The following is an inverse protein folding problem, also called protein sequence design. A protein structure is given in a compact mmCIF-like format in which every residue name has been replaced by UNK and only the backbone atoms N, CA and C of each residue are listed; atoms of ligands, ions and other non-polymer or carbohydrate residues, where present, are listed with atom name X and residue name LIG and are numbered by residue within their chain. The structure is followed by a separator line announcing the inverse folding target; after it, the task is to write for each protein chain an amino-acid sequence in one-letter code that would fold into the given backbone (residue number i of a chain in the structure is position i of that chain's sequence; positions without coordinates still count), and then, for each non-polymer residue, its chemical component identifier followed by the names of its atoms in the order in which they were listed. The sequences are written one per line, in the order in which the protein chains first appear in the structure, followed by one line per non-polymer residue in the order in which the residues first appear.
data_IF_796497785236
#
_entry.id   IF_796497785236
#
_cell.length_a   1.000
_cell.length_b   1.000
_cell.length_c   1.000
_cell.angle_alpha   90.00
_cell.angle_beta   90.00
_cell.angle_gamma   90.00
#
_symmetry.space_group_name_H-M   'P 1'
#
loop_
_entity.id
_entity.type
_entity.pdbx_description
1 polymer ?
#
# COMPACT_ATOMS: atom_id res chain seq x y z
N UNK A 1 -11.59 10.69 -29.50
CA UNK A 1 -12.14 9.42 -30.50
C UNK A 1 -10.82 8.05 -30.15
N UNK A 2 -11.23 7.11 -29.33
CA UNK A 2 -10.52 6.12 -29.80
C UNK A 2 -10.53 4.53 -30.73
N UNK A 3 -9.36 4.21 -30.66
CA UNK A 3 -9.63 2.80 -31.08
C UNK A 3 -9.33 1.79 -30.19
N UNK A 4 -9.58 0.43 -30.47
CA UNK A 4 -9.82 -0.80 -29.79
C UNK A 4 -9.33 -2.16 -30.28
N UNK A 5 -8.08 -2.71 -29.67
CA UNK A 5 -7.15 -3.76 -30.17
C UNK A 5 -7.39 -5.17 -29.78
N UNK A 6 -7.85 -5.94 -29.90
CA UNK A 6 -7.15 -7.68 -29.65
C UNK A 6 -5.83 -7.86 -30.06
N UNK A 7 -5.01 -8.06 -29.25
CA UNK A 7 -3.44 -8.43 -29.38
C UNK A 7 -3.40 -9.73 -28.96
N UNK A 8 -2.96 -10.70 -29.95
CA UNK A 8 -2.46 -12.52 -29.66
C UNK A 8 -1.22 -12.56 -30.55
N UNK A 9 -0.40 -12.25 -29.31
CA UNK A 9 1.02 -12.16 -29.91
C UNK A 9 1.11 -11.41 -31.11
N UNK A 10 2.18 -11.91 -32.24
CA UNK A 10 1.88 -10.91 -33.22
C UNK A 10 0.66 -10.33 -33.88
N UNK A 11 -0.41 -11.25 -33.92
CA UNK A 11 -2.04 -10.78 -34.70
C UNK A 11 -2.13 -9.85 -33.53
N UNK A 12 -2.35 -8.65 -34.19
CA UNK A 12 -3.53 -7.46 -34.03
C UNK A 12 -5.07 -7.12 -34.73
N UNK A 13 -6.00 -7.25 -34.03
CA UNK A 13 -7.09 -7.18 -34.68
C UNK A 13 -8.10 -6.37 -34.31
N UNK A 14 -7.97 -5.36 -34.88
CA UNK A 14 -8.92 -4.02 -34.27
C UNK A 14 -10.65 -4.54 -34.32
N UNK A 15 -10.98 -3.95 -33.04
CA UNK A 15 -12.77 -4.33 -32.75
C UNK A 15 -13.51 -2.86 -32.51
N UNK A 16 -12.85 -1.84 -32.69
CA UNK A 16 -13.12 -0.61 -32.46
C UNK A 16 -12.61 0.61 -33.37
N UNK A 17 -13.15 1.24 -34.32
CA UNK A 17 -12.71 2.54 -34.80
C UNK A 17 -13.90 3.54 -34.79
N UNK A 18 -13.32 5.15 -35.12
CA UNK A 18 -14.20 6.22 -35.79
C UNK A 18 -14.52 5.86 -36.85
N UNK A 19 -14.41 5.37 -37.67
CA UNK A 19 -14.17 5.23 -39.32
C UNK A 19 -15.75 4.71 -39.51
N UNK A 20 -16.11 5.31 -40.78
CA UNK A 20 -17.13 4.32 -40.94
C UNK A 20 -17.17 3.86 -41.66
N UNK A 21 -17.72 2.46 -41.32
CA UNK A 21 -18.02 1.20 -41.52
C UNK A 21 -16.81 0.07 -40.99
N UNK A 22 -16.24 0.77 -40.22
CA UNK A 22 -15.45 0.19 -39.37
C UNK A 22 -16.24 -1.45 -38.06
N UNK A 23 -15.27 -1.72 -37.57
CA UNK A 23 -15.62 -2.10 -36.40
C UNK A 23 -16.24 -1.31 -34.94
N UNK A 24 -17.36 -1.89 -34.60
CA UNK A 24 -17.84 -1.55 -33.76
C UNK A 24 -17.90 -2.03 -32.38
N UNK A 25 -18.22 -1.65 -31.12
CA UNK A 25 -18.62 -2.27 -30.10
C UNK A 25 -19.76 -1.88 -29.53
N UNK A 26 -20.18 -2.49 -28.94
CA UNK A 26 -21.81 -2.19 -27.93
C UNK A 26 -21.95 -1.59 -27.17
N UNK A 27 -20.59 -1.44 -26.51
CA UNK A 27 -20.33 -0.78 -24.56
C UNK A 27 -18.73 -0.84 -24.91
N UNK A 28 -18.46 0.10 -23.76
CA UNK A 28 -16.39 -0.18 -23.91
C UNK A 28 -16.65 1.04 -22.21
N UNK A 29 -16.42 -0.08 -21.17
CA UNK A 29 -15.96 1.11 -20.43
C UNK A 29 -15.23 1.08 -19.53
N UNK A 30 -14.06 1.84 -19.42
CA UNK A 30 -12.70 1.79 -18.85
C UNK A 30 -13.18 2.58 -17.23
N UNK A 31 -12.12 1.87 -15.93
CA UNK A 31 -12.35 2.35 -14.74
C UNK A 31 -11.12 2.13 -14.38
N UNK A 32 -10.53 3.44 -14.05
CA UNK A 32 -9.12 3.83 -13.57
C UNK A 32 -9.28 4.14 -12.05
N UNK A 33 -8.36 3.75 -11.23
CA UNK A 33 -8.27 4.28 -10.15
C UNK A 33 -7.20 3.97 -9.72
N UNK A 34 -6.29 4.67 -8.00
CA UNK A 34 -4.95 5.31 -7.99
C UNK A 34 -4.86 3.67 -7.19
N UNK A 35 -3.39 3.26 -7.16
CA UNK A 35 -3.45 1.80 -6.46
C UNK A 35 -4.28 0.67 -6.63
N UNK A 36 -5.19 0.74 -7.95
CA UNK A 36 -5.81 -0.23 -7.74
C UNK A 36 -5.77 -1.14 -9.57
N UNK A 37 -5.63 -2.27 -9.69
CA UNK A 37 -5.85 -2.57 -11.54
C UNK A 37 -7.30 -2.05 -11.90
N UNK A 38 -6.99 -1.75 -13.26
CA UNK A 38 -7.75 -1.32 -14.37
C UNK A 38 -8.51 -1.96 -14.60
N UNK A 39 -9.94 -1.67 -14.72
CA UNK A 39 -10.78 -2.69 -15.79
C UNK A 39 -10.85 -1.81 -16.82
N UNK A 40 -11.59 -2.92 -18.05
CA UNK A 40 -12.01 -2.66 -19.09
C UNK A 40 -12.91 -3.71 -19.33
N UNK A 41 -14.51 -2.82 -19.40
CA UNK A 41 -15.87 -3.86 -20.14
C UNK A 41 -16.17 -3.63 -20.92
N UNK A 42 -16.23 -4.24 -22.07
CA UNK A 42 -16.63 -3.85 -23.48
C UNK A 42 -17.37 -5.27 -24.02
N UNK A 43 -18.04 -4.81 -24.84
CA UNK A 43 -19.20 -5.74 -25.63
C UNK A 43 -19.03 -5.40 -27.17
N UNK A 44 -19.52 -6.46 -27.90
CA UNK A 44 -19.55 -6.73 -29.74
C UNK A 44 -20.45 -7.74 -29.90
N UNK A 45 -20.97 -7.50 -30.93
CA UNK A 45 -22.17 -8.37 -32.16
C UNK A 45 -21.38 -9.40 -32.45
N UNK A 46 -21.71 -10.74 -33.15
CA UNK A 46 -20.81 -11.49 -33.85
C UNK A 46 -20.29 -11.09 -35.56
N UNK A 47 -20.69 -9.84 -35.75
CA UNK A 47 -20.55 -9.12 -36.55
C UNK A 47 -19.22 -8.49 -36.93
N UNK A 48 -18.88 -8.25 -35.35
CA UNK A 48 -17.58 -7.56 -34.85
C UNK A 48 -15.83 -8.94 -35.75
N UNK A 49 -14.69 -7.99 -36.06
CA UNK A 49 -14.05 -8.93 -36.14
C UNK A 49 -13.73 -9.82 -35.05
N UNK A 50 -14.01 -9.13 -33.74
CA UNK A 50 -13.15 -9.70 -32.53
C UNK A 50 -14.26 -11.22 -32.73
N UNK A 51 -15.03 -11.65 -33.24
CA UNK A 51 -15.98 -12.84 -33.19
C UNK A 51 -15.56 -14.06 -33.52
N UNK A 52 -14.24 -13.45 -34.93
CA UNK A 52 -13.21 -14.42 -35.39
C UNK A 52 -11.70 -14.65 -34.99
N UNK A 53 -11.59 -13.44 -33.88
CA UNK A 53 -10.24 -13.88 -33.41
C UNK A 53 -10.83 -14.59 -31.74
N UNK A 54 -9.39 -15.67 -32.20
CA UNK A 54 -9.22 -16.92 -31.01
C UNK A 54 -8.92 -16.07 -29.65
N UNK A 55 -10.29 -15.52 -28.70
CA UNK A 55 -9.72 -15.09 -27.61
C UNK A 55 -9.28 -16.13 -26.78
N UNK A 56 -8.66 -15.69 -26.23
CA UNK A 56 -7.33 -16.87 -24.61
C UNK A 56 -7.57 -16.22 -24.05
N UNK A 57 -8.23 -16.75 -22.43
CA UNK A 57 -8.30 -15.89 -21.10
C UNK A 57 -7.31 -15.59 -20.93
N UNK A 58 -6.76 -14.22 -19.90
CA UNK A 58 -5.46 -14.37 -19.32
C UNK A 58 -4.19 -14.11 -20.22
N UNK A 59 -4.19 -14.86 -21.51
CA UNK A 59 -3.43 -14.85 -22.86
C UNK A 59 -3.67 -13.42 -23.98
N UNK A 60 -4.72 -13.32 -24.51
CA UNK A 60 -5.11 -12.11 -25.27
C UNK A 60 -4.65 -10.82 -24.19
N UNK A 61 -4.13 -9.87 -25.00
CA UNK A 61 -4.25 -8.47 -24.65
C UNK A 61 -5.29 -7.62 -25.82
N UNK A 62 -5.62 -6.76 -24.47
CA UNK A 62 -6.70 -5.69 -25.66
C UNK A 62 -6.13 -4.48 -25.19
N UNK A 63 -5.97 -3.24 -26.09
CA UNK A 63 -5.31 -2.25 -26.19
C UNK A 63 -6.17 -0.88 -26.60
N UNK A 64 -6.41 -0.28 -26.00
CA UNK A 64 -7.45 1.04 -26.16
C UNK A 64 -6.62 2.59 -26.30
N UNK A 65 -6.24 3.11 -27.54
CA UNK A 65 -5.67 4.36 -27.69
C UNK A 65 -6.38 5.56 -28.15
N UNK A 66 -6.07 6.64 -27.52
CA UNK A 66 -6.75 7.79 -28.29
C UNK A 66 -6.01 8.54 -29.51
N UNK A 67 -6.88 8.03 -30.55
CA UNK A 67 -6.31 8.23 -31.61
C UNK A 67 -6.19 10.42 -32.03
N UNK A 68 -6.39 10.55 -30.96
CA UNK A 68 -6.12 12.41 -31.36
C UNK A 68 -5.09 12.88 -30.24
N UNK A 69 -4.42 11.72 -29.72
CA UNK A 69 -3.09 12.35 -28.96
C UNK A 69 -1.73 11.16 -29.13
N UNK A 70 -2.38 10.21 -29.40
CA UNK A 70 -1.80 8.91 -29.73
C UNK A 70 -1.37 8.36 -28.38
N UNK A 71 -2.25 8.68 -27.66
CA UNK A 71 -1.81 7.85 -25.80
C UNK A 71 -2.92 6.61 -25.84
N UNK A 72 -1.77 5.81 -25.21
CA UNK A 72 -2.53 4.48 -24.61
C UNK A 72 -3.21 5.22 -23.42
N UNK A 73 -4.16 4.74 -23.42
CA UNK A 73 -5.10 4.81 -22.35
C UNK A 73 -5.78 3.59 -21.47
N UNK A 74 -5.81 2.48 -22.27
CA UNK A 74 -5.56 1.13 -21.45
C UNK A 74 -4.60 -0.36 -21.87
N UNK A 75 -3.63 -0.58 -21.56
CA UNK A 75 -3.52 -2.04 -21.76
C UNK A 75 -3.64 -2.95 -20.86
N UNK A 76 -4.08 -4.33 -21.08
CA UNK A 76 -3.98 -5.27 -19.99
C UNK A 76 -4.58 -6.53 -21.29
N UNK A 77 -5.22 -7.59 -19.92
CA UNK A 77 -5.57 -8.84 -20.42
C UNK A 77 -6.84 -9.46 -20.39
N UNK A 78 -7.22 -10.14 -21.07
CA UNK A 78 -8.99 -10.55 -21.16
C UNK A 78 -8.94 -11.39 -19.92
N UNK A 79 -9.85 -11.05 -18.97
CA UNK A 79 -10.02 -12.27 -18.05
C UNK A 79 -11.35 -13.17 -18.22
N UNK A 80 -11.74 -14.19 -17.33
CA UNK A 80 -12.94 -14.61 -17.71
C UNK A 80 -14.45 -14.32 -18.41
N UNK A 81 -14.68 -15.01 -19.50
CA UNK A 81 -16.07 -14.33 -20.10
C UNK A 81 -17.26 -14.90 -19.47
N UNK A 82 -18.10 -14.28 -19.78
CA UNK A 82 -19.91 -14.47 -20.10
C UNK A 82 -20.12 -14.18 -21.63
N UNK A 83 -20.53 -15.20 -22.10
CA UNK A 83 -21.68 -14.83 -23.66
C UNK A 83 -22.96 -15.18 -23.44
N UNK A 84 -23.77 -14.06 -23.71
CA UNK A 84 -25.27 -14.36 -23.30
C UNK A 84 -25.74 -14.62 -24.74
N UNK A 85 -27.46 -15.11 -24.95
CA UNK A 85 -28.13 -14.55 -25.47
C UNK A 85 -29.49 -14.86 -25.33
N UNK A 86 -29.40 -12.89 -25.87
CA UNK A 86 -30.86 -12.57 -25.20
C UNK A 86 -32.16 -13.55 -25.71
N UNK A 87 -33.20 -13.54 -25.16
CA UNK A 87 -34.35 -13.95 -25.50
C UNK A 87 -35.21 -13.67 -26.89
N UNK A 88 -34.47 -12.19 -27.67
CA UNK A 88 -34.58 -12.32 -28.66
C UNK A 88 -33.79 -12.51 -29.96
N UNK A 89 -32.97 -13.46 -28.98
CA UNK A 89 -32.12 -13.92 -30.25
C UNK A 89 -31.21 -13.05 -30.77
N UNK A 90 -30.80 -12.39 -29.92
CA UNK A 90 -29.41 -11.50 -30.13
C UNK A 90 -28.10 -12.29 -29.00
N UNK A 91 -27.15 -12.36 -29.94
CA UNK A 91 -26.32 -13.10 -29.17
C UNK A 91 -25.17 -11.78 -28.99
N UNK A 92 -24.35 -11.51 -27.81
CA UNK A 92 -23.45 -10.12 -27.26
C UNK A 92 -22.84 -11.10 -26.75
N UNK A 93 -21.37 -10.68 -27.07
CA UNK A 93 -20.29 -11.01 -25.97
C UNK A 93 -19.51 -10.00 -25.07
N UNK A 94 -19.63 -10.11 -24.09
CA UNK A 94 -19.01 -9.47 -23.24
C UNK A 94 -17.82 -9.81 -22.75
N UNK A 95 -17.13 -8.92 -22.56
CA UNK A 95 -15.66 -9.22 -21.99
C UNK A 95 -15.42 -8.51 -20.74
N UNK A 96 -14.77 -8.60 -19.66
CA UNK A 96 -13.43 -8.13 -19.05
C UNK A 96 -12.51 -8.10 -18.91
N UNK A 97 -11.50 -6.84 -19.46
CA UNK A 97 -10.30 -7.23 -19.29
C UNK A 97 -9.43 -6.41 -17.89
N UNK A 98 -8.48 -6.50 -17.67
CA UNK A 98 -7.42 -6.30 -16.25
C UNK A 98 -6.29 -5.40 -16.74
N UNK A 99 -6.06 -4.11 -16.55
CA UNK A 99 -4.62 -4.13 -16.85
C UNK A 99 -3.31 -4.44 -16.27
N UNK A 100 -2.07 -4.07 -16.80
CA UNK A 100 -0.89 -4.84 -16.57
C UNK A 100 -0.65 -5.10 -14.99
N UNK A 101 -0.77 -4.34 -14.36
CA UNK A 101 -0.88 -4.71 -13.17
C UNK A 101 -1.59 -5.81 -12.24
N UNK A 102 -2.68 -6.12 -13.18
CA UNK A 102 -2.96 -7.18 -12.75
C UNK A 102 -1.72 -8.48 -12.93
N UNK A 103 -0.91 -8.61 -13.59
CA UNK A 103 0.16 -9.79 -13.94
C UNK A 103 0.98 -9.95 -12.41
N UNK A 104 0.99 -9.04 -11.83
CA UNK A 104 1.76 -9.18 -10.33
C UNK A 104 0.60 -9.95 -9.52
N UNK A 105 -0.79 -10.25 -9.56
CA UNK A 105 -1.59 -11.21 -8.94
C UNK A 105 -1.27 -12.77 -9.46
N UNK A 106 -0.45 -12.69 -10.45
CA UNK A 106 0.11 -14.28 -11.04
C UNK A 106 1.12 -14.90 -10.20
N UNK A 107 1.75 -14.23 -9.58
CA UNK A 107 3.20 -14.69 -8.78
C UNK A 107 2.23 -14.38 -7.39
N UNK A 108 3.40 -15.25 -6.30
CA UNK A 108 2.96 -15.19 -4.95
C UNK A 108 4.63 -15.11 -4.15
N UNK A 109 4.62 -14.71 -2.97
CA UNK A 109 6.17 -14.68 -2.69
C UNK A 109 6.55 -15.78 -1.58
N UNK A 110 7.79 -16.02 -1.34
CA UNK A 110 8.09 -16.86 -0.44
C UNK A 110 8.09 -16.58 0.73
N UNK A 111 7.60 -17.02 1.89
CA UNK A 111 7.39 -16.49 3.20
C UNK A 111 9.14 -16.29 3.91
N UNK A 112 9.13 -15.54 4.40
CA UNK A 112 10.35 -14.60 5.23
C UNK A 112 10.03 -13.64 5.77
N UNK A 113 11.15 -13.77 6.78
CA UNK A 113 11.35 -12.37 7.38
C UNK A 113 12.79 -11.64 6.67
N UNK A 114 12.11 -10.32 6.25
CA UNK A 114 13.32 -9.21 5.65
C UNK A 114 13.72 -8.13 6.79
N UNK A 115 14.73 -8.03 6.77
CA UNK A 115 15.48 -7.25 7.77
C UNK A 115 16.35 -6.62 6.74
N UNK A 116 15.92 -5.14 6.03
CA UNK A 116 17.40 -4.74 5.42
C UNK A 116 16.89 -3.18 4.87
N UNK A 117 17.22 -2.80 3.66
CA UNK A 117 16.61 -1.73 2.78
C UNK A 117 15.62 -2.14 2.16
N UNK A 118 14.35 -0.62 1.89
CA UNK A 118 13.10 -0.76 1.69
C UNK A 118 13.70 -1.09 0.20
N UNK A 119 14.42 -0.13 -0.62
CA UNK A 119 14.79 -0.56 -2.08
C UNK A 119 15.51 -2.07 -2.41
N UNK A 120 16.05 -2.53 -1.71
CA UNK A 120 16.40 -4.15 -1.66
C UNK A 120 14.98 -4.63 -1.27
N UNK A 121 13.99 -4.71 -0.86
CA UNK A 121 12.80 -5.50 -0.91
C UNK A 121 12.32 -4.90 -2.01
N UNK A 122 12.05 -4.30 -2.25
CA UNK A 122 10.69 -3.66 -3.86
C UNK A 122 11.86 -4.92 -4.86
N UNK A 123 13.31 -4.49 -5.04
CA UNK A 123 13.52 -5.12 -6.30
C UNK A 123 13.49 -7.03 -6.05
N UNK A 124 13.78 -7.23 -4.44
CA UNK A 124 13.96 -8.70 -4.41
C UNK A 124 12.49 -9.29 -4.96
N UNK A 125 11.55 -8.69 -4.48
CA UNK A 125 9.89 -9.44 -4.53
C UNK A 125 9.88 -9.00 -6.15
N UNK A 126 10.40 -8.07 -6.76
CA UNK A 126 10.18 -7.90 -8.13
C UNK A 126 11.04 -8.58 -9.16
N UNK A 127 12.49 -9.34 -8.64
CA UNK A 127 13.38 -10.00 -9.38
C UNK A 127 12.50 -11.50 -9.19
N UNK A 128 11.86 -12.05 -7.72
CA UNK A 128 11.38 -13.73 -7.69
C UNK A 128 10.10 -13.21 -8.76
N UNK A 129 9.16 -12.29 -8.94
CA UNK A 129 8.33 -11.99 -9.98
C UNK A 129 8.49 -12.67 -10.97
N UNK A 130 9.89 -11.97 -11.73
CA UNK A 130 10.25 -11.76 -12.38
C UNK A 130 11.18 -13.37 -13.41
N UNK A 131 11.86 -13.89 -12.45
CA UNK A 131 12.29 -15.15 -12.51
C UNK A 131 11.24 -16.70 -12.21
N UNK A 132 9.90 -16.15 -12.10
CA UNK A 132 9.09 -17.07 -11.98
C UNK A 132 7.63 -16.79 -13.03
N UNK A 133 7.99 -15.94 -14.41
CA UNK A 133 6.94 -15.82 -15.10
C UNK A 133 7.36 -14.90 -16.52
N UNK A 134 6.72 -15.34 -17.43
CA UNK A 134 6.73 -15.17 -18.46
C UNK A 134 7.45 -13.77 -19.11
N UNK A 135 8.41 -13.05 -20.07
CA UNK A 135 8.94 -11.97 -19.77
C UNK A 135 8.04 -10.45 -20.33
N UNK A 136 7.11 -10.72 -20.96
CA UNK A 136 6.02 -9.71 -20.85
C UNK A 136 5.24 -9.53 -20.14
N UNK A 137 5.35 -9.95 -18.56
CA UNK A 137 4.83 -9.96 -17.41
C UNK A 137 5.78 -8.89 -16.60
N UNK A 138 7.22 -8.93 -16.98
CA UNK A 138 7.87 -8.52 -15.93
C UNK A 138 8.03 -6.78 -15.65
N UNK A 139 8.73 -6.57 -14.05
CA UNK A 139 8.29 -5.44 -13.67
C UNK A 139 9.49 -4.78 -13.20
N UNK A 140 10.08 -3.90 -13.07
CA UNK A 140 11.32 -3.37 -12.60
C UNK A 140 11.27 -2.01 -11.63
N UNK A 141 11.95 -2.12 -10.69
CA UNK A 141 12.13 -1.23 -9.73
C UNK A 141 12.22 0.23 -10.80
N UNK A 142 11.16 1.48 -10.31
CA UNK A 142 10.98 2.30 -11.17
C UNK A 142 11.71 3.53 -9.77
N UNK A 143 10.98 4.85 -9.78
CA UNK A 143 11.48 6.03 -9.10
C UNK A 143 10.73 5.44 -7.32
N UNK A 144 11.66 5.51 -6.72
CA UNK A 144 11.77 5.07 -5.03
C UNK A 144 12.22 6.17 -4.17
N UNK A 145 12.65 7.27 -4.57
CA UNK A 145 13.29 8.60 -3.71
C UNK A 145 12.12 8.57 -2.50
N UNK A 146 10.82 8.66 -2.55
CA UNK A 146 10.01 8.61 -1.94
C UNK A 146 9.74 7.83 -0.60
N UNK A 147 9.82 6.68 -1.35
CA UNK A 147 10.04 5.01 -0.02
C UNK A 147 11.21 5.43 0.79
N UNK A 148 12.38 5.66 -0.09
CA UNK A 148 13.36 6.07 0.99
C UNK A 148 14.06 7.05 1.23
N UNK A 149 13.25 8.40 1.22
CA UNK A 149 13.70 9.77 2.12
C UNK A 149 13.56 9.86 3.55
N UNK A 150 12.65 9.05 3.95
CA UNK A 150 13.08 9.13 5.50
C UNK A 150 13.59 8.20 6.04
N UNK A 151 13.84 6.93 5.69
CA UNK A 151 14.88 5.82 5.72
C UNK A 151 14.27 5.21 4.92
N UNK A 152 15.81 4.16 4.88
CA UNK A 152 16.15 2.62 3.49
C UNK A 152 15.89 2.34 4.54
N UNK A 153 15.64 1.43 5.58
CA UNK A 153 15.56 0.57 6.51
C UNK A 153 14.11 0.10 6.83
N UNK A 154 13.55 -0.69 6.85
CA UNK A 154 12.58 -1.86 6.78
C UNK A 154 12.34 -3.19 8.03
N UNK A 155 11.65 -4.00 8.59
CA UNK A 155 11.35 -5.10 8.76
C UNK A 155 10.27 -5.55 8.32
N UNK A 156 10.07 -6.82 7.54
CA UNK A 156 8.62 -7.10 7.35
C UNK A 156 8.47 -8.70 7.39
N UNK A 157 7.49 -9.18 7.60
CA UNK A 157 6.93 -10.67 7.40
C UNK A 157 6.17 -10.81 6.39
N UNK A 158 6.69 -11.48 4.77
CA UNK A 158 6.14 -11.83 3.97
C UNK A 158 5.58 -12.96 3.90
N UNK A 159 3.81 -12.95 3.62
CA UNK A 159 3.08 -13.64 3.81
C UNK A 159 3.07 -14.61 2.71
N UNK A 160 3.37 -16.15 2.19
CA UNK A 160 3.10 -16.97 1.01
C UNK A 160 1.72 -17.18 0.95
N UNK A 161 0.90 -16.93 1.38
CA UNK A 161 -0.61 -16.44 0.49
C UNK A 161 -0.79 -16.01 -0.42
N UNK A 162 -0.56 -14.66 0.30
CA UNK A 162 -0.58 -13.00 -0.57
C UNK A 162 0.30 -13.12 -1.84
N UNK A 163 -0.51 -12.50 -2.93
CA UNK A 163 0.10 -12.14 -4.52
C UNK A 163 0.86 -11.38 -4.38
N UNK A 164 2.03 -11.18 -4.78
CA UNK A 164 2.99 -10.19 -5.44
C UNK A 164 2.47 -8.40 -5.09
N UNK A 165 1.17 -8.33 -5.46
CA UNK A 165 0.71 -6.79 -6.03
C UNK A 165 0.26 -6.58 -4.51
N UNK A 166 -0.66 -7.69 -3.39
CA UNK A 166 -0.84 -7.96 -2.32
C UNK A 166 0.30 -7.97 -1.40
N UNK A 167 1.27 -7.98 -1.42
CA UNK A 167 2.46 -7.92 -0.53
C UNK A 167 3.11 -6.77 -0.88
N UNK A 168 2.93 -6.15 -2.01
CA UNK A 168 3.98 -4.60 -2.29
C UNK A 168 2.81 -3.74 -1.67
N UNK A 169 1.33 -3.94 -1.96
CA UNK A 169 0.22 -2.92 -1.09
C UNK A 169 0.07 -3.06 0.04
N UNK A 170 0.24 -4.41 1.02
CA UNK A 170 0.56 -4.23 1.98
C UNK A 170 1.75 -3.52 3.10
N UNK A 171 2.45 -4.11 2.24
CA UNK A 171 3.97 -3.93 3.05
C UNK A 171 4.64 -2.34 2.92
N UNK A 172 4.68 -1.61 1.49
CA UNK A 172 4.77 -0.70 0.88
C UNK A 172 3.79 0.33 0.50
N UNK A 173 2.70 0.49 0.19
CA UNK A 173 1.72 1.33 -0.49
C UNK A 173 1.32 2.22 0.97
N UNK A 174 0.59 1.10 1.55
CA UNK A 174 -0.17 0.79 2.84
C UNK A 174 0.61 1.45 3.98
N UNK A 175 1.64 0.69 4.37
CA UNK A 175 2.87 1.17 5.44
C UNK A 175 3.42 2.56 5.57
N UNK A 176 4.00 2.80 4.08
CA UNK A 176 4.31 4.71 3.85
C UNK A 176 3.68 4.95 3.35
N UNK A 177 2.29 5.18 3.00
CA UNK A 177 1.30 6.22 2.67
C UNK A 177 1.61 6.32 0.98
N UNK A 178 2.22 5.79 0.12
CA UNK A 178 2.65 5.60 -1.26
C UNK A 178 1.72 5.86 -2.02
N UNK A 179 1.69 5.92 -3.28
CA UNK A 179 1.20 5.71 -4.70
C UNK A 179 2.04 4.99 -5.25
N UNK A 180 1.20 3.86 -6.35
CA UNK A 180 2.24 3.05 -7.48
C UNK A 180 2.10 3.43 -8.70
N UNK A 181 2.53 3.74 -9.39
CA UNK A 181 1.91 3.80 -11.23
C UNK A 181 2.96 3.21 -11.89
N UNK A 182 2.61 2.61 -13.06
CA UNK A 182 3.11 1.89 -13.93
C UNK A 182 3.48 2.76 -14.89
N UNK A 183 5.26 3.12 -15.13
CA UNK A 183 6.06 4.02 -16.00
C UNK A 183 6.80 2.83 -17.31
N UNK A 184 6.04 3.18 -18.84
CA UNK A 184 6.86 2.41 -19.90
C UNK A 184 8.05 3.20 -20.52
N UNK A 185 9.24 2.32 -20.65
CA UNK A 185 9.77 2.78 -20.94
C UNK A 185 11.24 2.02 -21.76
N UNK A 186 11.35 2.56 -23.14
CA UNK A 186 12.53 1.12 -23.61
C UNK A 186 11.78 -0.28 -23.73
N UNK A 187 10.32 -0.38 -23.67
CA UNK A 187 9.99 -1.63 -23.73
C UNK A 187 9.53 -2.43 -22.29
N UNK A 188 10.41 -1.68 -21.62
CA UNK A 188 10.08 -2.31 -19.73
C UNK A 188 8.97 -1.39 -19.33
N UNK A 189 8.10 -2.08 -17.98
CA UNK A 189 7.34 -1.82 -17.30
C UNK A 189 8.44 -1.37 -15.84
N UNK A 190 8.65 0.00 -15.61
CA UNK A 190 8.91 0.61 -14.29
C UNK A 190 7.58 0.45 -13.09
N UNK A 191 7.90 0.72 -11.99
CA UNK A 191 7.60 0.64 -10.88
C UNK A 191 7.67 1.80 -10.02
N UNK A 192 7.05 3.04 -10.24
CA UNK A 192 7.22 4.25 -9.83
C UNK A 192 6.49 4.34 -7.87
N UNK A 193 7.04 4.17 -7.36
CA UNK A 193 6.67 4.91 -5.61
C UNK A 193 6.63 6.34 -5.09
N UNK A 194 5.58 6.61 -5.21
CA UNK A 194 5.53 8.40 -4.93
C UNK A 194 4.52 8.41 -4.21
N UNK A 195 4.99 9.75 -3.05
CA UNK A 195 3.57 10.08 -2.05
C UNK A 195 2.47 10.55 -2.70
N UNK A 196 2.62 11.24 -4.00
CA UNK A 196 1.57 11.44 -4.62
C UNK A 196 2.08 11.70 -6.22
N UNK A 197 1.19 10.98 -6.91
CA UNK A 197 1.05 10.30 -8.54
C UNK A 197 0.27 11.39 -9.09
N UNK A 198 0.99 11.86 -10.02
CA UNK A 198 -0.25 12.85 -10.96
C UNK A 198 0.54 14.09 -11.06
N UNK A 199 -0.03 15.00 -11.69
CA UNK A 199 0.58 16.60 -11.86
C UNK A 199 0.21 18.06 -11.53
N UNK A 200 -0.04 18.74 -11.19
CA UNK A 200 -0.87 20.00 -10.86
C UNK A 200 -1.40 20.57 -12.78
N UNK A 201 -2.46 20.23 -13.11
CA UNK A 201 -3.44 20.91 -14.37
C UNK A 201 -3.78 21.98 -13.65
N UNK A 202 -3.64 22.86 -15.11
CA UNK A 202 -4.10 24.44 -15.26
C UNK A 202 -5.70 24.44 -16.03
N UNK A 203 -6.40 23.42 -16.75
CA UNK A 203 -7.16 22.49 -17.33
C UNK A 203 -8.10 22.58 -16.29
N UNK A 204 -9.06 23.79 -16.11
CA UNK A 204 -10.46 23.97 -14.92
C UNK A 204 -11.59 23.31 -15.31
N UNK A 205 -12.07 22.68 -14.28
CA UNK A 205 -13.17 22.41 -14.70
C UNK A 205 -14.38 22.97 -13.66
N UNK A 206 -14.74 23.40 -14.98
CA UNK A 206 -16.12 24.96 -14.09
C UNK A 206 -17.42 25.11 -14.85
N UNK A 207 -18.45 24.78 -13.68
CA UNK A 207 -19.80 25.36 -14.24
C UNK A 207 -20.24 26.02 -15.62
N UNK A 208 -21.06 25.62 -16.38
CA UNK A 208 -21.39 26.33 -17.51
C UNK A 208 -20.30 26.59 -19.00
N UNK A 209 -18.81 25.76 -18.11
CA UNK A 209 -17.91 25.51 -19.39
C UNK A 209 -17.94 23.84 -20.18
N UNK A 210 -17.35 23.22 -18.86
CA UNK A 210 -17.35 22.42 -19.08
C UNK A 210 -17.83 20.81 -18.27
N UNK A 211 -18.50 21.25 -16.54
CA UNK A 211 -18.86 20.93 -15.71
C UNK A 211 -20.22 20.52 -16.02
N UNK A 212 -20.89 18.80 -16.29
CA UNK A 212 -22.10 18.54 -16.36
C UNK A 212 -22.77 18.48 -15.22
N UNK A 213 -22.05 17.40 -14.62
CA UNK A 213 -22.89 16.94 -13.29
C UNK A 213 -21.36 17.29 -12.42
N UNK A 214 -22.38 17.53 -10.57
CA UNK A 214 -21.12 17.05 -9.67
C UNK A 214 -22.15 17.04 -8.41
N UNK A 215 -22.12 16.29 -8.28
CA UNK A 215 -22.58 14.97 -6.74
C UNK A 215 -21.25 15.05 -5.53
N UNK A 216 -21.60 16.11 -4.96
CA UNK A 216 -20.64 16.15 -3.44
C UNK A 216 -21.52 15.17 -2.53
N UNK A 217 -20.84 14.46 -2.05
CA UNK A 217 -20.90 13.82 -0.79
C UNK A 217 -19.72 14.14 0.56
N UNK A 218 -20.34 14.16 1.29
CA UNK A 218 -19.86 14.89 2.74
C UNK A 218 -19.69 13.58 3.59
N UNK A 219 -18.71 13.35 4.08
CA UNK A 219 -18.76 12.11 5.05
C UNK A 219 -18.16 12.26 6.54
N UNK A 220 -19.22 12.89 7.41
CA UNK A 220 -18.71 13.08 9.25
C UNK A 220 -18.44 12.48 9.98
N UNK A 221 -18.08 11.02 9.13
CA UNK A 221 -17.90 10.25 9.76
C UNK A 221 -16.57 9.79 10.61
N UNK A 222 -15.29 10.56 9.70
CA UNK A 222 -14.11 10.58 10.49
C UNK A 222 -13.83 12.30 11.27
N UNK A 223 -15.09 12.64 11.61
CA UNK A 223 -14.80 13.94 12.65
C UNK A 223 -14.17 13.46 14.28
N UNK A 224 -13.03 13.41 14.53
CA UNK A 224 -12.34 13.62 15.90
C UNK A 224 -12.60 14.93 16.36
N UNK A 225 -13.59 15.48 17.74
CA UNK A 225 -13.56 16.43 18.49
C UNK A 225 -12.90 16.49 19.72
N UNK A 226 -13.18 15.39 19.83
CA UNK A 226 -12.07 14.62 21.36
C UNK A 226 -10.85 13.39 20.74
N UNK A 227 -9.92 13.23 21.55
CA UNK A 227 -9.10 12.41 21.03
C UNK A 227 -8.70 11.74 22.85
N UNK A 228 -8.90 10.64 22.92
CA UNK A 228 -7.90 9.84 24.38
C UNK A 228 -6.45 9.44 23.61
N UNK A 229 -5.50 9.86 24.28
CA UNK A 229 -4.16 9.38 24.40
C UNK A 229 -3.87 8.42 25.15
N UNK A 230 -3.25 7.55 24.55
CA UNK A 230 -3.12 6.15 25.80
C UNK A 230 -1.55 6.06 25.33
N UNK A 231 -0.31 5.63 25.74
CA UNK A 231 0.75 5.39 25.51
C UNK A 231 1.17 3.85 26.13
N UNK A 232 2.55 4.06 26.65
CA UNK A 232 2.76 2.44 26.74
C UNK A 232 2.03 1.49 27.98
N UNK A 233 1.77 0.38 27.52
CA UNK A 233 1.22 0.00 28.79
C UNK A 233 2.00 -0.79 30.07
N UNK A 234 2.18 -0.40 30.87
CA UNK A 234 3.09 -1.11 32.55
C UNK A 234 2.66 -2.46 32.45
N UNK A 235 3.74 -3.21 32.35
CA UNK A 235 3.53 -5.10 32.68
C UNK A 235 3.21 -5.12 33.76
N UNK A 236 3.40 -4.43 35.00
CA UNK A 236 3.16 -4.89 36.44
C UNK A 236 1.71 -4.03 36.96
N UNK A 237 1.01 -3.45 36.19
CA UNK A 237 -0.21 -2.62 36.67
C UNK A 237 -1.30 -3.07 35.83
N UNK A 238 -0.75 -3.25 34.19
CA UNK A 238 -1.61 -3.31 33.52
C UNK A 238 -2.31 -2.12 32.74
N UNK A 239 -2.09 -1.02 33.15
CA UNK A 239 -2.69 0.23 33.24
C UNK A 239 -1.91 0.83 32.11
N UNK A 240 -2.46 1.50 31.12
CA UNK A 240 -1.66 2.43 29.84
C UNK A 240 -1.07 3.64 30.58
N UNK A 241 -0.25 4.19 30.19
CA UNK A 241 0.07 6.09 30.19
C UNK A 241 -0.59 6.44 30.22
N UNK A 242 -1.34 7.58 30.52
CA UNK A 242 -1.92 8.84 29.93
C UNK A 242 -1.62 10.25 29.88
N UNK A 243 -1.90 10.99 29.81
CA UNK A 243 -1.76 12.10 29.53
C UNK A 243 -2.12 13.83 30.35
N UNK A 244 -2.76 13.02 31.81
CA UNK A 244 -3.43 13.47 32.00
C UNK A 244 -2.34 14.35 33.48
N UNK A 245 -1.38 13.56 33.67
CA UNK A 245 -0.71 14.10 34.49
C UNK A 245 0.20 15.51 34.04
N UNK A 246 0.33 16.05 32.69
CA UNK A 246 0.75 17.08 31.95
C UNK A 246 -0.71 17.93 31.03
N UNK A 247 -1.68 17.28 31.07
CA UNK A 247 -2.57 17.53 30.79
C UNK A 247 -3.40 18.48 31.60
N UNK A 248 -3.83 18.90 32.91
CA UNK A 248 -4.48 19.50 34.35
C UNK A 248 -5.72 18.22 34.17
N UNK A 249 -4.92 17.09 34.88
CA UNK A 249 -6.11 16.18 34.75
C UNK A 249 -6.72 15.28 33.70
N UNK A 250 -6.68 15.89 32.79
CA UNK A 250 -7.77 15.54 31.47
C UNK A 250 -6.51 14.24 30.75
N UNK A 251 -7.26 12.82 30.15
CA UNK A 251 -6.35 11.99 29.50
C UNK A 251 -6.71 12.01 28.10
N UNK A 252 -7.30 13.04 27.31
CA UNK A 252 -8.25 13.63 26.42
C UNK A 252 -7.58 15.10 25.36
N UNK A 253 -7.66 14.97 24.48
CA UNK A 253 -7.40 16.60 23.77
C UNK A 253 -8.79 16.76 23.26
N UNK A 254 -8.99 18.26 23.05
CA UNK A 254 -9.88 18.82 22.43
C UNK A 254 -9.92 19.52 21.32
N UNK A 255 -10.53 19.65 20.22
CA UNK A 255 -10.97 20.65 18.95
C UNK A 255 -11.71 21.40 19.79
N UNK A 256 -11.49 22.55 19.83
CA UNK A 256 -12.53 23.51 20.65
C UNK A 256 -13.67 23.79 19.17
N UNK A 257 -12.71 24.20 18.14
CA UNK A 257 -13.67 24.13 17.04
C UNK A 257 -14.73 23.24 15.90
N UNK A 258 -13.89 21.89 16.30
CA UNK A 258 -14.76 20.75 15.83
C UNK A 258 -15.72 20.49 16.71
N UNK A 259 -15.69 21.25 18.16
CA UNK A 259 -16.62 20.61 18.96
C UNK A 259 -18.06 21.37 19.08
N UNK A 260 -17.27 22.87 18.57
CA UNK A 260 -18.63 23.55 18.36
C UNK A 260 -19.36 23.30 17.09
N UNK A 261 -19.02 23.05 16.05
CA UNK A 261 -19.43 22.85 14.57
C UNK A 261 -20.64 21.66 14.74
N UNK A 262 -19.75 20.31 15.71
CA UNK A 262 -20.43 19.05 15.35
C UNK A 262 -20.45 18.43 16.85
N UNK A 263 -20.47 19.11 17.88
CA UNK A 263 -20.40 18.40 19.06
C UNK A 263 -19.42 17.42 19.41
N UNK A 264 -18.98 16.86 20.06
CA UNK A 264 -18.22 16.13 21.18
C UNK A 264 -18.38 14.51 20.46
N UNK A 265 -17.62 14.35 19.55
CA UNK A 265 -16.48 12.93 18.81
C UNK A 265 -15.37 12.54 19.37
N UNK A 266 -15.80 11.22 20.55
CA UNK A 266 -14.64 10.99 20.87
C UNK A 266 -13.96 9.68 19.72
N UNK A 267 -12.37 9.79 20.02
CA UNK A 267 -11.95 8.61 19.37
C UNK A 267 -10.54 8.33 19.91
N UNK A 268 -9.96 7.28 20.33
CA UNK A 268 -8.81 6.50 21.11
C UNK A 268 -7.68 6.77 20.26
N UNK A 269 -6.57 6.70 20.32
CA UNK A 269 -5.12 6.71 19.89
C UNK A 269 -4.26 5.83 21.13
N UNK A 270 -3.30 5.08 20.75
CA UNK A 270 -2.68 4.25 21.11
C UNK A 270 -1.49 4.42 20.59
N UNK A 271 -0.27 5.05 21.77
CA UNK A 271 1.29 4.94 20.88
C UNK A 271 1.62 4.12 22.26
N UNK A 272 1.81 2.51 21.76
CA UNK A 272 2.39 1.55 22.39
C UNK A 272 4.00 1.63 23.01
N UNK A 273 5.12 2.94 22.12
CA UNK A 273 6.01 2.44 22.09
C UNK A 273 6.06 4.12 23.15
N UNK A 274 5.56 4.97 23.19
CA UNK A 274 6.16 5.91 24.25
C UNK A 274 5.51 6.10 25.52
N UNK A 275 6.78 6.36 26.27
CA UNK A 275 6.28 6.16 27.71
C UNK A 275 6.53 7.02 28.78
N UNK A 276 6.89 8.33 28.18
CA UNK A 276 6.56 10.06 28.60
C UNK A 276 5.52 10.29 28.25
N UNK A 277 4.90 11.14 29.00
CA UNK A 277 3.21 12.06 29.07
C UNK A 277 3.51 12.84 28.72
N UNK A 278 4.49 13.99 28.50
CA UNK A 278 4.93 14.83 27.81
C UNK A 278 5.11 14.48 26.27
N UNK A 279 6.34 13.80 25.79
CA UNK A 279 6.28 13.10 24.28
C UNK A 279 4.84 12.79 24.03
N UNK A 280 4.09 11.88 24.35
CA UNK A 280 2.18 11.12 24.50
C UNK A 280 1.83 12.59 24.19
N UNK A 281 1.94 13.65 24.96
CA UNK A 281 0.73 14.46 24.95
C UNK A 281 0.84 15.34 23.33
N UNK A 282 2.48 15.47 22.89
CA UNK A 282 2.77 15.69 22.06
C UNK A 282 2.05 15.00 20.95
N UNK A 283 2.63 13.91 20.81
CA UNK A 283 2.03 13.25 19.64
C UNK A 283 0.31 13.12 19.30
N UNK A 284 0.01 13.19 20.62
CA UNK A 284 -1.77 13.28 20.35
C UNK A 284 -2.18 14.71 19.74
N UNK A 285 -1.45 15.70 20.32
CA UNK A 285 -1.54 16.99 19.62
C UNK A 285 -1.61 17.10 17.98
N UNK A 286 -0.05 16.44 17.43
CA UNK A 286 0.13 16.34 16.40
C UNK A 286 -0.97 15.31 15.03
N UNK A 287 -1.38 14.08 15.92
CA UNK A 287 -2.32 13.23 15.36
C UNK A 287 -3.85 13.72 15.36
N UNK A 288 -4.24 14.49 16.46
CA UNK A 288 -5.67 15.33 16.04
C UNK A 288 -5.45 16.80 15.74
N UNK A 289 -4.32 17.65 15.17
CA UNK A 289 -4.29 18.44 14.47
C UNK A 289 -3.69 18.00 12.48
N UNK A 290 -3.60 16.75 12.72
CA UNK A 290 -3.45 16.31 11.28
C UNK A 290 -4.60 15.81 10.63
N UNK A 291 -5.85 15.80 11.57
CA UNK A 291 -7.45 15.50 10.95
C UNK A 291 -7.84 16.46 10.44
N UNK A 292 -8.30 15.60 9.32
CA UNK A 292 -9.27 17.07 8.48
C UNK A 292 -10.64 17.13 9.28
N UNK A 293 -11.07 18.23 9.26
CA UNK A 293 -12.52 18.44 10.07
C UNK A 293 -13.96 17.93 9.11
N UNK A 294 -13.18 17.53 7.90
CA UNK A 294 -14.54 16.84 7.39
C UNK A 294 -14.08 16.41 6.00
N UNK A 295 -14.44 14.92 4.97
CA UNK A 295 -14.07 14.77 3.82
C UNK A 295 -15.35 14.80 2.98
N UNK A 296 -14.76 15.46 1.67
CA UNK A 296 -15.46 15.61 0.78
C UNK A 296 -14.91 14.98 -0.13
N UNK A 297 -15.67 14.03 -0.93
CA UNK A 297 -15.99 13.52 -2.22
C UNK A 297 -16.72 14.08 -3.05
N UNK A 298 -16.35 14.11 -4.28
CA UNK A 298 -17.28 14.85 -5.46
C UNK A 298 -16.94 13.59 -6.39
N UNK A 299 -18.64 13.25 -6.95
CA UNK A 299 -18.80 12.75 -8.34
C UNK A 299 -19.09 13.50 -9.55
N UNK A 300 -18.16 13.63 -10.30
CA UNK A 300 -18.32 15.00 -11.33
C UNK A 300 -18.00 14.29 -12.52
N UNK A 301 -19.29 14.72 -13.70
CA UNK A 301 -19.17 14.56 -15.18
C UNK A 301 -18.94 15.79 -15.60
N UNK A 302 -17.44 15.49 -16.50
CA UNK A 302 -16.93 16.72 -17.25
C UNK A 302 -16.90 16.86 -18.27
N UNK A 303 -16.76 17.51 -19.81
CA UNK A 303 -16.29 17.08 -20.55
C UNK A 303 -15.06 17.22 -21.04
N UNK A 304 -13.94 16.14 -21.29
CA UNK A 304 -12.82 16.41 -21.28
C UNK A 304 -12.32 17.42 -22.53
N UNK A 305 -11.92 18.50 -22.60
CA UNK A 305 -11.54 19.75 -23.58
C UNK A 305 -10.47 19.11 -24.32
N UNK A 306 -9.69 18.28 -23.75
CA UNK A 306 -8.45 18.00 -24.93
C UNK A 306 -8.88 17.05 -25.69
N UNK A 307 -10.42 16.85 -26.19
CA UNK A 307 -10.48 15.69 -27.13
C UNK A 307 -11.22 17.61 -28.37
N UNK A 308 -11.43 18.78 -27.98
CA UNK A 308 -11.56 19.33 -28.43
C UNK A 308 -10.11 20.11 -29.29
N UNK A 309 -9.93 20.51 -28.23
CA UNK A 309 -8.04 21.34 -28.22
C UNK A 309 -7.25 20.50 -27.68
N UNK A 310 -6.04 20.15 -28.26
CA UNK A 310 -5.07 19.84 -27.53
C UNK A 310 -4.41 20.86 -26.77
N UNK A 311 -4.42 21.79 -26.42
CA UNK A 311 -3.68 22.91 -25.31
C UNK A 311 -4.89 22.34 -23.95
N UNK A 312 -5.45 21.74 -23.67
CA UNK A 312 -5.91 21.62 -22.35
C UNK A 312 -5.49 19.85 -22.29
N UNK A 313 -5.24 19.84 -20.62
CA UNK A 313 -4.65 18.78 -20.23
C UNK A 313 -6.27 17.48 -20.38
N UNK A 314 -5.69 16.37 -20.94
CA UNK A 314 -6.84 15.07 -20.47
C UNK A 314 -6.83 14.81 -19.09
N UNK A 315 -7.53 14.35 -18.69
CA UNK A 315 -7.93 14.27 -17.16
C UNK A 315 -7.65 12.95 -16.84
N UNK A 316 -6.64 12.77 -15.98
CA UNK A 316 -5.82 11.40 -15.19
C UNK A 316 -6.14 11.35 -14.24
N UNK A 317 -5.93 10.36 -13.79
CA UNK A 317 -6.35 9.86 -11.97
C UNK A 317 -4.64 10.35 -11.32
N UNK A 318 -4.97 10.59 -10.60
CA UNK A 318 -3.71 11.39 -9.60
C UNK A 318 -3.09 12.70 -10.03
N UNK A 319 -4.03 13.02 -11.07
CA UNK A 319 -3.67 14.85 -11.39
C UNK A 319 -5.22 15.49 -10.21
N UNK A 320 -4.15 16.70 -10.03
CA UNK A 320 -5.30 18.14 -9.66
C UNK A 320 -5.90 19.12 -10.47
N UNK A 321 -7.15 19.21 -10.61
CA UNK A 321 -7.44 20.18 -11.22
C UNK A 321 -8.27 21.61 -10.48
N UNK A 322 -8.04 22.81 -11.14
CA UNK A 322 -9.32 23.82 -10.41
C UNK A 322 -10.84 23.15 -10.82
N UNK A 323 -11.57 23.26 -9.57
CA UNK A 323 -12.75 22.87 -9.76
C UNK A 323 -13.62 24.40 -9.26
N UNK A 324 -14.66 25.03 -10.32
CA UNK A 324 -15.39 26.08 -10.10
C UNK A 324 -16.58 25.88 -10.23
N UNK A 325 -17.49 25.84 -8.94
CA UNK A 325 -18.96 26.28 -9.10
C UNK A 325 -19.31 27.11 -8.02
N UNK A 326 -19.38 28.42 -8.29
CA UNK A 326 -19.68 29.25 -7.40
C UNK A 326 -20.91 28.74 -6.85
N UNK A 327 -22.28 28.25 -7.18
CA UNK A 327 -23.89 27.65 -6.94
C UNK A 327 -23.47 27.08 -5.57
N UNK A 328 -22.16 26.24 -5.63
CA UNK A 328 -21.89 25.12 -4.41
C UNK A 328 -21.06 25.97 -3.29
N UNK A 329 -20.28 27.05 -3.92
CA UNK A 329 -19.29 27.45 -3.24
C UNK A 329 -18.19 26.67 -3.16
N UNK A 330 -17.93 26.07 -4.71
CA UNK A 330 -16.34 25.63 -4.92
C UNK A 330 -15.83 26.50 -5.53
N UNK A 331 -14.72 26.36 -4.82
CA UNK A 331 -13.19 26.85 -5.86
C UNK A 331 -11.94 26.43 -5.20
N UNK A 332 -11.78 25.26 -5.69
CA UNK A 332 -10.39 24.59 -4.93
C UNK A 332 -9.67 23.55 -6.00
N UNK A 333 -9.09 23.45 -5.77
CA UNK A 333 -8.00 22.49 -6.40
C UNK A 333 -7.89 20.99 -5.81
N UNK A 334 -8.94 20.25 -6.64
CA UNK A 334 -9.40 19.22 -6.15
C UNK A 334 -8.49 17.47 -6.91
N UNK A 335 -8.14 17.03 -6.60
CA UNK A 335 -7.77 15.84 -7.23
C UNK A 335 -8.52 14.82 -7.21
N UNK A 336 -8.06 14.35 -8.75
CA UNK A 336 -8.57 12.69 -9.73
C UNK A 336 -8.18 12.22 -9.03
N UNK A 337 -9.12 10.76 -8.18
CA UNK A 337 -8.81 9.55 -7.33
C UNK A 337 -8.89 8.85 -8.19
N UNK A 338 -10.54 8.72 -9.02
CA UNK A 338 -10.52 7.79 -10.42
C UNK A 338 -11.43 8.15 -11.42
N UNK A 339 -11.20 7.60 -11.99
CA UNK A 339 -11.88 8.07 -13.46
C UNK A 339 -12.45 6.53 -14.05
N UNK A 340 -13.61 7.08 -14.95
CA UNK A 340 -14.51 6.20 -15.78
C UNK A 340 -15.04 6.47 -16.94
N UNK A 341 -14.14 5.80 -17.97
CA UNK A 341 -14.52 6.28 -19.42
C UNK A 341 -15.29 5.64 -20.40
N UNK A 342 -15.89 6.42 -20.42
CA UNK A 342 -17.35 5.87 -21.88
C UNK A 342 -16.44 6.19 -22.70
N UNK A 343 -15.82 5.08 -23.97
CA UNK A 343 -15.29 5.57 -25.37
C UNK A 343 -16.40 5.58 -26.35
N UNK A 344 -17.42 5.66 -25.92
CA UNK A 344 -18.56 5.27 -26.94
C UNK A 344 -19.66 7.02 -26.59
N UNK A 345 -19.63 6.90 -25.42
CA UNK A 345 -20.47 8.06 -25.42
C UNK A 345 -19.66 9.26 -23.95
N UNK A 346 -18.88 9.87 -24.71
CA UNK A 346 -17.81 10.61 -23.90
C UNK A 346 -18.53 11.49 -22.72
N UNK A 347 -19.46 11.76 -22.81
CA UNK A 347 -20.76 13.01 -21.83
C UNK A 347 -20.78 11.87 -20.76
N UNK A 348 -21.05 10.33 -20.96
CA UNK A 348 -21.11 9.48 -19.73
C UNK A 348 -19.97 9.19 -19.12
N UNK A 349 -18.55 9.77 -19.62
CA UNK A 349 -17.15 9.70 -18.40
C UNK A 349 -17.17 10.09 -17.30
N UNK A 350 -16.87 9.95 -16.10
CA UNK A 350 -16.59 10.63 -14.60
C UNK A 350 -15.88 10.48 -14.05
N UNK A 351 -15.72 11.48 -13.48
CA UNK A 351 -14.43 11.51 -12.42
C UNK A 351 -14.72 11.74 -10.74
N UNK A 352 -14.37 10.60 -10.11
CA UNK A 352 -14.44 10.84 -8.51
C UNK A 352 -13.27 11.92 -8.30
N UNK A 353 -13.43 12.79 -7.57
CA UNK A 353 -12.30 13.75 -7.10
C UNK A 353 -12.64 14.30 -5.68
N UNK A 354 -11.48 14.10 -5.56
CA UNK A 354 -11.31 14.72 -3.84
C UNK A 354 -10.71 13.27 -2.65
N UNK A 355 -11.07 13.47 -1.84
CA UNK A 355 -10.81 12.59 -0.84
C UNK A 355 -11.74 11.22 -1.28
N UNK A 356 -10.76 9.88 -1.13
CA UNK A 356 -11.34 8.91 -1.47
C UNK A 356 -12.28 7.86 0.04
N UNK A 357 -13.41 8.34 -0.29
CA UNK A 357 -13.77 7.52 1.14
C UNK A 357 -13.97 5.93 1.32
N UNK A 358 -13.79 5.38 2.40
CA UNK A 358 -13.67 3.97 2.08
C UNK A 358 -14.97 2.94 1.95
N UNK A 359 -15.16 2.25 1.75
CA UNK A 359 -16.16 1.87 1.61
C UNK A 359 -16.57 1.07 3.08
N UNK A 360 -17.43 0.43 3.54
CA UNK A 360 -17.29 -0.07 4.45
C UNK A 360 -16.91 -1.71 4.98
N UNK A 361 -16.84 -2.38 3.61
CA UNK A 361 -16.04 -3.41 3.40
C UNK A 361 -14.35 -3.05 3.39
N UNK A 362 -14.12 -2.17 3.02
CA UNK A 362 -12.67 -1.19 2.74
C UNK A 362 -11.81 -0.96 4.55
N UNK A 363 -13.37 -0.78 5.37
CA UNK A 363 -12.87 0.09 6.30
C UNK A 363 -12.98 -1.17 7.49
N UNK A 364 -13.48 -2.26 7.07
CA UNK A 364 -13.64 -3.45 8.18
C UNK A 364 -12.28 -4.43 7.78
N UNK A 365 -11.77 -4.30 6.34
CA UNK A 365 -10.42 -5.05 5.96
C UNK A 365 -9.49 -4.23 6.72
N UNK A 366 -9.62 -3.31 6.66
CA UNK A 366 -7.91 -2.61 7.66
C UNK A 366 -8.35 -2.61 8.83
N UNK A 367 -9.44 -2.11 9.35
CA UNK A 367 -9.34 -2.96 11.22
C UNK A 367 -9.08 -4.38 11.57
N UNK A 368 -9.19 -5.09 10.29
CA UNK A 368 -9.16 -6.58 10.39
C UNK A 368 -7.47 -7.10 10.30
N UNK A 369 -7.00 -5.52 9.36
CA UNK A 369 -5.34 -6.13 9.34
C UNK A 369 -4.19 -5.71 10.01
N UNK A 370 -5.26 -4.09 10.82
CA UNK A 370 -4.92 -3.01 12.12
C UNK A 370 -4.58 -4.50 13.21
N UNK A 371 -5.84 -5.18 13.69
CA UNK A 371 -5.69 -6.29 14.51
C UNK A 371 -4.72 -7.41 14.64
N UNK A 372 -4.98 -7.47 13.29
CA UNK A 372 -3.73 -8.79 12.55
C UNK A 372 -2.53 -8.81 13.22
N UNK A 373 -2.03 -7.40 12.85
CA UNK A 373 -0.39 -6.71 12.78
C UNK A 373 -0.31 -6.51 13.92
N UNK A 374 -1.06 -6.03 14.99
CA UNK A 374 -1.33 -5.92 16.33
C UNK A 374 -0.23 -7.51 16.84
N UNK A 375 -1.73 -8.61 16.40
CA UNK A 375 -1.46 -9.86 17.31
C UNK A 375 0.22 -10.51 16.68
N UNK A 376 0.15 -10.47 15.38
CA UNK A 376 1.35 -10.42 14.56
C UNK A 376 3.06 -10.18 15.57
N UNK A 377 2.92 -8.81 15.92
CA UNK A 377 3.71 -8.04 16.66
C UNK A 377 3.95 -8.80 18.24
N UNK A 378 3.27 -8.54 18.56
CA UNK A 378 2.79 -9.55 19.97
C UNK A 378 3.61 -10.57 20.45
N UNK A 379 3.15 -11.35 18.93
CA UNK A 379 3.44 -13.13 18.80
C UNK A 379 5.00 -13.13 18.38
N UNK A 380 5.32 -12.21 18.00
CA UNK A 380 7.07 -11.95 17.48
C UNK A 380 7.58 -11.29 18.58
N UNK A 381 7.04 -10.53 19.09
CA UNK A 381 8.03 -9.85 21.00
C UNK A 381 7.89 -11.48 21.94
N UNK A 382 6.60 -12.51 21.68
CA UNK A 382 6.69 -13.84 23.10
C UNK A 382 7.86 -14.63 21.90
N UNK A 383 7.82 -14.85 20.95
CA UNK A 383 9.00 -15.71 20.20
C UNK A 383 10.75 -15.37 20.86
N UNK A 384 10.85 -13.83 20.39
CA UNK A 384 12.07 -13.55 20.88
C UNK A 384 12.06 -13.11 22.55
N UNK A 385 11.32 -12.89 23.03
CA UNK A 385 11.29 -13.30 25.00
C UNK A 385 11.37 -14.52 24.70
N UNK A 386 10.83 -15.77 24.30
CA UNK A 386 11.25 -17.45 24.62
C UNK A 386 12.72 -17.85 24.23
N UNK A 387 12.75 -17.62 22.97
CA UNK A 387 14.42 -17.45 22.19
C UNK A 387 15.37 -16.87 23.40
N UNK A 388 15.42 -15.58 24.08
CA UNK A 388 16.18 -14.95 24.85
C UNK A 388 16.01 -15.78 26.20
N UNK A 389 15.31 -16.17 26.77
CA UNK A 389 14.95 -16.88 27.64
C UNK A 389 15.71 -18.93 27.61
N UNK A 390 15.72 -19.31 26.87
CA UNK A 390 16.12 -20.22 26.20
C UNK A 390 17.74 -20.22 25.92
N UNK A 391 18.65 -19.03 25.32
CA UNK A 391 20.14 -18.46 25.37
C UNK A 391 20.62 -17.92 27.09
N UNK A 392 19.34 -18.22 27.22
CA UNK A 392 20.24 -17.06 29.24
C UNK A 392 19.99 -18.82 29.77
N UNK A 393 19.08 -19.55 29.82
CA UNK A 393 19.26 -21.13 30.74
C UNK A 393 20.48 -21.68 29.66
N UNK A 394 20.61 -22.01 28.56
CA UNK A 394 21.82 -22.28 27.98
C UNK A 394 22.83 -21.45 29.32
N UNK A 395 23.06 -20.20 29.39
CA UNK A 395 24.54 -19.56 29.37
C UNK A 395 24.28 -20.04 30.95
N UNK A 396 23.60 -19.75 31.46
CA UNK A 396 23.43 -20.20 32.77
C UNK A 396 24.34 -21.64 33.44
N UNK A 397 23.64 -22.65 32.07
CA UNK A 397 23.93 -24.30 32.75
C UNK A 397 25.96 -23.74 32.34
N UNK A 398 25.89 -23.53 31.12
CA UNK A 398 27.58 -23.11 30.66
C UNK A 398 28.11 -22.32 31.76
N UNK A 399 27.70 -21.37 32.39
CA UNK A 399 27.93 -21.04 33.54
C UNK A 399 28.59 -22.21 34.96
N UNK A 400 27.67 -23.10 35.27
CA UNK A 400 27.84 -23.85 36.44
C UNK A 400 28.69 -24.73 36.11
N UNK A 401 28.79 -25.42 34.69
CA UNK A 401 29.80 -26.17 34.18
C UNK A 401 31.06 -26.11 34.25
N UNK A 402 31.79 -24.37 33.98
CA UNK A 402 32.50 -24.11 33.74
C UNK A 402 33.10 -24.02 35.23
N UNK A 403 32.77 -23.37 36.26
CA UNK A 403 32.50 -23.65 37.91
C UNK A 403 32.78 -24.75 38.25
N UNK A 404 31.88 -25.87 38.20
CA UNK A 404 32.05 -27.04 38.60
C UNK A 404 33.51 -27.50 37.54
N UNK A 405 33.96 -27.28 36.61
CA UNK A 405 35.08 -27.89 36.12
C UNK A 405 36.56 -27.09 36.73
N UNK A 406 36.33 -25.78 37.34
CA UNK A 406 37.00 -25.05 38.22
C UNK A 406 37.32 -25.47 39.90
N UNK A 407 36.29 -25.84 39.94
CA UNK A 407 36.27 -26.32 41.42
C UNK A 407 37.45 -27.83 41.43
N UNK A 408 36.62 -29.06 40.41
CA UNK A 408 37.69 -30.12 40.14
C UNK A 408 39.32 -29.75 39.64
N UNK A 409 39.63 -28.76 38.60
CA UNK A 409 40.76 -28.69 38.23
C UNK A 409 41.71 -27.76 39.41
N UNK A 410 40.95 -27.18 40.78
CA UNK A 410 41.89 -26.67 41.75
C UNK A 410 41.97 -27.86 42.74
N UNK A 411 40.98 -29.01 43.13
CA UNK A 411 41.29 -29.69 43.84
C UNK A 411 42.42 -30.89 43.29
N UNK A 412 42.75 -30.97 42.11
CA UNK A 412 43.31 -32.04 41.55
C UNK A 412 45.00 -31.07 41.22
N UNK A 413 44.71 -30.15 40.74
CA UNK A 413 46.22 -29.28 40.69
C UNK A 413 46.23 -29.18 42.07
N UNK A 414 46.37 -28.84 43.27
CA UNK A 414 46.64 -28.94 44.30
C UNK A 414 47.94 -30.26 44.97
N UNK A 415 47.85 -31.28 43.92
CA UNK A 415 48.29 -32.35 44.04
C UNK A 415 49.73 -32.59 43.10
N UNK A 416 49.38 -32.45 41.89
CA UNK A 416 50.29 -32.23 40.47
C UNK A 416 50.76 -31.28 39.50
N UNK A 417 50.79 -30.22 40.25
CA UNK A 417 51.03 -29.13 38.95
C UNK A 417 52.58 -28.49 39.70
N UNK A 418 53.42 -27.65 38.95
CA UNK A 418 54.33 -26.78 39.59
C UNK A 418 53.73 -25.83 39.84
N UNK A 419 54.76 -24.91 40.22
CA UNK A 419 54.20 -23.06 40.70
C UNK A 419 54.16 -22.47 39.41
N UNK A 420 54.69 -22.73 38.40
CA UNK A 420 54.46 -22.09 36.96
C UNK A 420 53.31 -22.48 36.26
N UNK A 421 52.80 -23.82 36.06
CA UNK A 421 51.65 -24.33 35.48
C UNK A 421 50.11 -24.07 36.15
N UNK A 422 50.76 -23.85 38.03
CA UNK A 422 49.20 -23.14 38.30
C UNK A 422 49.17 -21.95 37.66
N UNK A 423 50.09 -20.82 37.40
CA UNK A 423 50.01 -19.37 37.39
C UNK A 423 49.16 -19.28 35.79
N UNK A 424 49.64 -20.53 34.87
CA UNK A 424 48.58 -20.53 33.32
C UNK A 424 47.75 -20.56 33.37
N UNK A 425 47.60 -21.65 34.38
CA UNK A 425 46.02 -22.36 34.40
C UNK A 425 44.59 -20.93 35.04
N UNK A 426 45.83 -20.44 36.03
CA UNK A 426 44.81 -19.49 36.12
C UNK A 426 44.31 -18.28 35.63
N UNK A 427 45.15 -17.71 35.22
CA UNK A 427 45.00 -17.15 33.54
C UNK A 427 44.20 -17.42 32.86
N UNK A 428 44.02 -18.77 32.22
CA UNK A 428 43.33 -19.02 31.21
C UNK A 428 41.56 -19.30 31.86
N UNK A 429 41.54 -19.31 32.76
CA UNK A 429 39.94 -19.46 33.70
C UNK A 429 39.72 -18.16 34.07
N UNK A 430 40.58 -17.49 34.18
CA UNK A 430 40.36 -15.89 34.44
C UNK A 430 39.71 -15.20 33.09
N UNK A 431 40.47 -15.47 31.91
CA UNK A 431 40.21 -15.00 31.04
C UNK A 431 38.79 -15.40 29.89
N UNK A 432 38.88 -16.73 30.53
CA UNK A 432 37.09 -17.17 29.71
C UNK A 432 36.20 -16.84 30.86
N UNK A 433 36.48 -16.82 32.59
CA UNK A 433 35.12 -16.07 32.45
C UNK A 433 34.57 -14.50 32.71
N UNK A 434 36.06 -13.81 31.72
CA UNK A 434 36.06 -12.68 31.75
C UNK A 434 34.85 -12.79 30.47
N UNK A 435 34.89 -13.67 29.18
CA UNK A 435 34.43 -13.53 28.01
C UNK A 435 33.00 -13.77 28.05
N UNK A 436 32.59 -14.67 29.41
CA UNK A 436 31.53 -15.07 29.81
C UNK A 436 30.50 -13.99 30.03
N UNK A 437 31.16 -13.38 31.22
CA UNK A 437 30.53 -12.45 31.38
C UNK A 437 30.40 -11.00 31.17
N UNK A 438 31.01 -10.97 29.75
CA UNK A 438 31.08 -10.30 28.27
C UNK A 438 29.39 -10.45 27.76
N UNK A 439 29.57 -11.82 27.82
CA UNK A 439 28.36 -12.22 26.97
C UNK A 439 26.85 -12.25 27.86
N UNK A 440 27.40 -12.10 29.04
CA UNK A 440 26.43 -12.53 29.71
C UNK A 440 25.64 -10.69 30.03
N UNK A 441 26.35 -9.43 30.33
CA UNK A 441 26.66 -7.88 29.94
C UNK A 441 25.79 -7.50 28.55
N UNK A 442 26.17 -8.56 27.64
CA UNK A 442 25.61 -8.39 26.23
C UNK A 442 23.83 -8.57 25.89
N UNK A 443 23.52 -10.08 26.62
CA UNK A 443 22.08 -10.54 26.86
C UNK A 443 21.59 -9.45 27.55
N UNK A 444 22.00 -9.00 28.95
CA UNK A 444 20.98 -7.90 29.93
C UNK A 444 21.01 -6.74 28.82
N UNK A 445 21.91 -6.10 28.30
CA UNK A 445 21.38 -5.29 27.20
C UNK A 445 20.47 -4.98 26.01
N UNK A 446 20.48 -6.24 25.93
CA UNK A 446 19.81 -6.69 24.70
C UNK A 446 18.21 -6.61 25.31
N UNK A 447 18.24 -6.93 26.62
CA UNK A 447 16.58 -7.25 27.38
C UNK A 447 16.44 -5.93 27.81
N UNK A 448 17.34 -5.17 28.09
CA UNK A 448 16.86 -3.33 28.36
C UNK A 448 16.65 -2.79 27.05
N UNK A 449 16.74 -3.34 25.62
CA UNK A 449 16.24 -2.85 24.36
C UNK A 449 15.00 -3.09 23.90
N UNK A 450 14.38 -4.17 24.43
CA UNK A 450 13.05 -5.14 24.53
C UNK A 450 11.92 -4.75 25.04
#
# INVERSE_FOLDING_TARGET
MYAVSLINGANVTPIHDSQAGGNKLLSAIIKLEINKVGQFNFQFLPNNAGYKALIKPLQTMVQVVNMMTGKEIFYGRIVPVTNDMAESGVFTFAYNARSELDFLNDSKQRQMLYQGKKSDFVKMILDFHNENLESYKEFYPGDLTDLIATSDKMEAEVDPSKSTLATLTDLILNEYGLEMKIRKEEGKKYLDFKRKIGKDSNTAIKLSVNLLTLKQHIDPGGIVSRLLVYGKQNSKTNKRITISSVNNGKDYLDRADLILEYGIRMETVVFDEIDDPVKLKKAGEEQLASQKAVSYQYNVSAVNLSHINPNFDEFEEGDTYPVINPVMNIDERLRVVARQIDLLNIERSSLTIGEKFKSAEEWQLDNIRKRTRQLVTINQLKKQQARLEEVRVIANAAAETVETVNNIVNEQSSQLLSTQDKKKLDYLLISKKVDLDDLLKRIENLERKV
#
